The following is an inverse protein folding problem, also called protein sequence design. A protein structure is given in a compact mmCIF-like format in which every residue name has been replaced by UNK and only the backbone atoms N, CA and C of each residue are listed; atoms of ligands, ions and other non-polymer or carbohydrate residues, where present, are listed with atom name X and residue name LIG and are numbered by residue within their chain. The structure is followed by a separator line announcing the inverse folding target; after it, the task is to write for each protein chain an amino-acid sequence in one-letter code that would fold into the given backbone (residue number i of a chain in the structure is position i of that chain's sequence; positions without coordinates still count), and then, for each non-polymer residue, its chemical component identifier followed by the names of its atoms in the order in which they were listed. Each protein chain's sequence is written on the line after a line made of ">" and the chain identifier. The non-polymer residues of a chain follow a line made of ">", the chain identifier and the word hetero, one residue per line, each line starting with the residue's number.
data_IF_816996597747
#
_entry.id   IF_816996597747
#
_cell.length_a   1.000
_cell.length_b   1.000
_cell.length_c   1.000
_cell.angle_alpha   90.00
_cell.angle_beta   90.00
_cell.angle_gamma   90.00
#
_symmetry.space_group_name_H-M   'P 1'
#
loop_
_entity.id
_entity.type
_entity.pdbx_description
1 polymer ?
#
# COMPACT_ATOMS: atom_id res chain seq x y z
N UNK A 1 -9.23 -8.05 -7.36
CA UNK A 1 -8.29 -8.26 -5.92
C UNK A 1 -7.64 -9.30 -6.22
N UNK A 2 -5.81 -9.22 -6.81
CA UNK A 2 -4.99 -10.88 -6.99
C UNK A 2 -4.31 -10.18 -6.34
N UNK A 3 -3.19 -11.40 -5.99
CA UNK A 3 -1.67 -10.90 -5.57
C UNK A 3 -0.91 -10.65 -7.29
N UNK A 4 -0.07 -9.54 -6.63
CA UNK A 4 0.27 -8.83 -7.78
C UNK A 4 -0.73 -7.84 -8.70
N UNK A 5 -1.22 -7.49 -7.98
CA UNK A 5 -2.31 -5.83 -8.60
C UNK A 5 -2.13 -4.70 -7.52
N UNK A 6 -1.86 -3.84 -8.23
CA UNK A 6 -1.48 -2.88 -8.01
C UNK A 6 -2.38 -1.52 -7.82
N UNK A 7 -2.94 -0.85 -6.19
CA UNK A 7 -3.83 0.48 -6.43
C UNK A 7 -3.00 2.04 -6.94
N UNK A 8 -3.83 2.75 -7.39
CA UNK A 8 -3.49 4.04 -7.42
C UNK A 8 -1.88 4.76 -6.97
N UNK A 9 -2.29 4.25 -5.47
CA UNK A 9 -1.40 4.74 -4.81
C UNK A 9 0.31 3.86 -4.78
N UNK A 10 -0.16 3.30 -5.57
CA UNK A 10 1.39 1.90 -5.47
C UNK A 10 1.61 1.10 -4.96
N UNK A 11 0.58 0.60 -4.00
CA UNK A 11 0.19 -0.18 -2.66
C UNK A 11 0.28 -1.39 -4.20
N UNK A 12 0.93 -2.64 -3.82
CA UNK A 12 1.15 -4.01 -4.60
C UNK A 12 0.33 -5.04 -3.37
N UNK A 13 -0.53 -5.29 -3.51
CA UNK A 13 -1.64 -6.72 -2.69
C UNK A 13 -0.08 -8.22 -2.98
N UNK A 14 0.48 -8.64 -2.14
CA UNK A 14 1.52 -9.55 -1.75
C UNK A 14 1.12 -11.07 -0.93
N UNK A 15 0.04 -10.61 -0.54
CA UNK A 15 -1.05 -11.84 0.05
C UNK A 15 -2.73 -11.48 0.31
N UNK A 16 -3.17 -12.36 0.15
CA UNK A 16 -5.12 -12.30 0.07
C UNK A 16 -5.37 -13.49 1.13
N UNK A 17 -5.93 -12.76 2.15
CA UNK A 17 -6.35 -13.34 3.65
C UNK A 17 -7.46 -13.62 3.67
N UNK A 18 -8.42 -13.56 2.74
CA UNK A 18 -10.04 -13.79 2.75
C UNK A 18 -10.81 -12.10 2.69
N UNK A 19 -10.92 -11.47 3.84
CA UNK A 19 -10.78 -10.59 4.02
C UNK A 19 -10.41 -9.43 3.63
N UNK A 20 -9.32 -9.65 4.48
CA UNK A 20 -7.72 -8.74 4.05
C UNK A 20 -6.70 -9.46 3.27
N UNK A 21 -6.18 -8.22 2.95
CA UNK A 21 -4.91 -7.94 1.72
C UNK A 21 -3.78 -7.62 2.91
N UNK A 22 -2.80 -8.14 2.52
CA UNK A 22 -1.23 -7.82 3.08
C UNK A 22 -0.82 -7.36 1.87
N UNK A 23 -0.40 -5.95 1.83
CA UNK A 23 -0.26 -5.10 0.39
C UNK A 23 1.55 -4.75 1.42
N UNK A 24 2.28 -4.45 -0.05
CA UNK A 24 3.58 -3.74 0.26
C UNK A 24 3.59 -2.39 -1.29
N UNK A 25 4.21 -1.61 -0.36
CA UNK A 25 4.10 -0.51 -0.99
C UNK A 25 5.48 -0.19 -1.96
N UNK A 26 5.07 -0.19 -3.51
CA UNK A 26 6.62 -0.57 -4.21
C UNK A 26 7.80 0.29 -3.96
N UNK A 27 7.44 1.46 -3.63
CA UNK A 27 8.81 2.89 -3.20
C UNK A 27 9.55 2.41 -2.31
N UNK A 28 8.83 2.12 -0.76
CA UNK A 28 9.78 1.70 -0.08
C UNK A 28 9.29 0.19 0.44
N UNK A 29 8.89 -0.63 0.08
CA UNK A 29 8.83 -1.78 0.43
C UNK A 29 7.86 -2.03 2.17
N UNK A 30 7.27 -1.04 2.32
CA UNK A 30 6.44 -1.04 3.57
C UNK A 30 5.81 -1.99 3.16
N UNK A 31 5.78 -3.12 4.12
CA UNK A 31 4.14 -3.51 4.51
C UNK A 31 3.39 -3.50 5.44
N UNK A 32 2.12 -3.26 4.73
CA UNK A 32 0.92 -3.53 5.71
C UNK A 32 -0.23 -4.41 5.58
N UNK A 33 -1.23 -4.09 6.15
CA UNK A 33 -2.35 -5.21 6.30
C UNK A 33 -3.33 -4.44 6.05
N UNK A 34 -4.82 -4.42 5.36
CA UNK A 34 -5.64 -3.75 4.82
C UNK A 34 -6.78 -4.58 4.91
N UNK A 35 -8.17 -4.55 5.13
CA UNK A 35 -9.40 -4.94 4.54
C UNK A 35 -9.58 -4.50 3.03
N UNK A 36 -9.92 -5.70 2.40
CA UNK A 36 -10.33 -5.26 0.48
C UNK A 36 -11.00 -4.80 0.17
N UNK A 37 -11.83 -4.31 1.25
CA UNK A 37 -12.96 -2.89 0.82
C UNK A 37 -11.91 -1.62 0.77
N UNK A 38 -10.84 -1.41 1.39
CA UNK A 38 -9.82 -0.04 1.72
C UNK A 38 -8.89 -0.26 0.61
N UNK A 39 -8.64 -1.23 0.19
CA UNK A 39 -7.58 -1.50 -0.99
C UNK A 39 -7.56 -0.54 -1.69
N UNK A 40 -8.36 0.56 -2.75
CA UNK A 40 -8.64 1.08 -3.53
C UNK A 40 -8.11 2.49 -2.77
N UNK A 41 -8.47 2.79 -1.51
CA UNK A 41 -8.54 4.26 -0.72
C UNK A 41 -6.63 3.68 -0.13
N UNK A 42 -6.31 2.89 0.04
CA UNK A 42 -4.91 2.71 1.05
C UNK A 42 -3.88 3.25 0.26
N UNK A 43 -3.26 4.20 1.33
CA UNK A 43 -1.98 5.09 0.57
C UNK A 43 -0.69 4.19 1.52
N UNK A 44 0.58 4.76 0.48
CA UNK A 44 2.12 3.96 1.47
C UNK A 44 2.02 4.92 3.00
N UNK A 45 1.97 4.69 3.99
CA UNK A 45 1.79 5.35 5.52
C UNK A 45 3.35 5.94 5.50
N UNK A 46 4.43 5.32 4.69
CA UNK A 46 5.36 5.44 5.40
C UNK A 46 6.60 6.68 4.94
N UNK A 47 7.09 6.86 6.51
CA UNK A 47 7.64 8.14 6.34
C UNK A 47 8.83 8.30 5.05
N UNK A 48 9.46 6.49 5.29
CA UNK A 48 10.77 6.39 4.39
C UNK A 48 10.54 6.66 2.86
N UNK A 49 8.72 6.59 2.30
CA UNK A 49 8.72 7.12 1.30
C UNK A 49 8.02 8.25 0.97
N UNK A 50 6.80 9.48 2.45
CA UNK A 50 7.00 10.64 2.55
C UNK A 50 7.66 11.74 2.12
N UNK A 51 9.16 11.61 2.87
CA UNK A 51 10.15 12.56 2.06
C UNK A 51 10.05 12.65 0.53
N UNK A 52 9.57 12.30 -0.32
CA UNK A 52 9.49 12.79 -1.56
C UNK A 52 8.29 13.49 -1.90
N UNK A 53 7.35 13.21 -0.57
CA UNK A 53 5.82 14.40 -1.00
C UNK A 53 5.57 15.41 0.09
N UNK A 54 6.21 16.04 0.76
CA UNK A 54 6.15 17.54 1.70
C UNK A 54 7.40 17.00 2.66
N UNK A 55 8.46 17.99 1.76
CA UNK A 55 9.05 19.36 2.52
C UNK A 55 7.95 20.86 2.00
N UNK A 56 7.58 21.00 2.69
CA UNK A 56 7.36 22.31 2.91
C UNK A 56 7.05 22.39 4.30
N UNK A 57 8.32 22.55 5.41
CA UNK A 57 8.41 23.54 6.03
C UNK A 57 7.00 24.07 7.04
#
# INVERSE_FOLDING_TARGET
>A
MQIGEKNVFGMRITAVKGRTLDLECETCRTAGSVPATEFQSTRCGSTRCGATQGRTE
#
